data_IF_004071214297
#
_entry.id   IF_004071214297
#
_cell.length_a   1.000
_cell.length_b   1.000
_cell.length_c   1.000
_cell.angle_alpha   90.00
_cell.angle_beta   90.00
_cell.angle_gamma   90.00
#
_symmetry.space_group_name_H-M   'P 1'
#
loop_
_entity.id
_entity.type
_entity.pdbx_description
1 polymer ?
#
# COMPACT_ATOMS: atom_id res chain seq x y z
N UNK A 1 -9.04 -8.31 -13.32
CA UNK A 1 -7.86 -7.36 -12.51
C UNK A 1 -8.82 -7.89 -11.08
N UNK A 2 -7.33 -8.37 -10.82
CA UNK A 2 -7.38 -8.86 -9.31
C UNK A 2 -6.86 -7.91 -8.28
N UNK A 3 -7.42 -7.66 -7.43
CA UNK A 3 -6.84 -6.56 -6.14
C UNK A 3 -7.07 -7.18 -4.80
N UNK A 4 -5.97 -7.46 -3.95
CA UNK A 4 -5.36 -7.64 -3.06
C UNK A 4 -5.43 -6.68 -1.65
N UNK A 5 -6.36 -7.05 -0.87
CA UNK A 5 -6.00 -5.61 0.30
C UNK A 5 -5.44 -6.60 1.19
N UNK A 6 -4.41 -6.08 1.88
CA UNK A 6 -3.50 -6.73 3.14
C UNK A 6 -3.69 -5.78 4.30
N UNK A 7 -4.59 -5.55 5.04
CA UNK A 7 -5.34 -5.51 6.15
C UNK A 7 -4.21 -5.89 7.45
N UNK A 8 -3.30 -4.97 7.89
CA UNK A 8 -2.04 -5.47 8.40
C UNK A 8 -3.02 -4.82 10.27
N UNK A 9 -2.75 -5.48 11.06
CA UNK A 9 -3.29 -5.50 12.17
C UNK A 9 -2.38 -5.30 13.33
N UNK A 10 -1.38 -5.14 13.23
CA UNK A 10 -0.26 -4.56 14.20
C UNK A 10 1.11 -3.65 13.33
N UNK A 11 0.92 -2.69 12.97
CA UNK A 11 1.83 -1.76 12.37
C UNK A 11 3.37 -1.96 13.34
N UNK A 12 4.13 -2.29 11.99
CA UNK A 12 5.48 -2.58 11.88
C UNK A 12 5.77 -3.66 12.99
N UNK A 13 4.90 -4.84 13.38
CA UNK A 13 5.24 -6.04 14.29
C UNK A 13 5.87 -6.81 13.04
N UNK A 14 7.01 -7.57 13.47
CA UNK A 14 7.52 -7.77 12.43
C UNK A 14 6.98 -9.65 11.15
N UNK A 15 6.32 -9.75 12.28
CA UNK A 15 5.28 -11.03 12.39
C UNK A 15 4.30 -11.22 11.42
N UNK A 16 3.77 -9.84 11.56
CA UNK A 16 2.44 -9.47 10.20
C UNK A 16 3.39 -9.04 9.34
N UNK A 17 4.42 -8.29 9.14
CA UNK A 17 5.07 -7.58 8.11
C UNK A 17 5.43 -8.78 7.23
N UNK A 18 5.89 -10.06 7.58
CA UNK A 18 6.29 -11.19 7.25
C UNK A 18 5.42 -12.09 6.78
N UNK A 19 4.10 -12.30 7.22
CA UNK A 19 3.59 -13.08 6.86
C UNK A 19 2.48 -11.90 5.44
N UNK A 20 2.60 -10.78 5.24
CA UNK A 20 2.16 -9.81 4.42
C UNK A 20 2.96 -9.92 2.61
N UNK A 21 4.44 -10.23 3.18
CA UNK A 21 5.58 -10.71 2.61
C UNK A 21 5.32 -11.32 1.69
N UNK A 22 4.98 -13.04 2.37
CA UNK A 22 4.79 -14.41 2.20
C UNK A 22 3.52 -14.12 0.93
N UNK A 23 2.68 -13.54 1.42
CA UNK A 23 0.82 -13.40 0.80
C UNK A 23 1.35 -12.51 -0.65
N UNK A 24 2.68 -11.68 -0.81
CA UNK A 24 2.53 -10.93 -1.94
C UNK A 24 3.35 -11.74 -2.74
N UNK A 25 4.71 -12.67 -2.22
CA UNK A 25 5.39 -13.32 -2.92
C UNK A 25 4.43 -14.35 -3.73
N UNK A 26 4.01 -15.41 -2.54
CA UNK A 26 3.06 -16.62 -3.56
C UNK A 26 1.72 -16.01 -4.08
N UNK A 27 1.23 -14.93 -4.07
CA UNK A 27 0.18 -13.97 -4.99
C UNK A 27 0.79 -13.72 -6.18
N UNK A 28 1.61 -12.97 -6.28
CA UNK A 28 2.68 -12.21 -7.44
C UNK A 28 3.00 -13.12 -8.17
N UNK A 29 4.00 -14.36 -7.82
CA UNK A 29 4.56 -16.05 -8.30
C UNK A 29 5.18 -15.25 -10.00
N UNK A 30 5.99 -14.17 -9.70
CA UNK A 30 6.49 -13.60 -10.62
C UNK A 30 5.94 -12.62 -11.74
N UNK A 31 4.34 -12.45 -11.62
CA UNK A 31 4.04 -11.26 -12.42
C UNK A 31 4.44 -10.12 -12.19
N UNK A 32 4.17 -9.15 -12.52
CA UNK A 32 4.30 -7.62 -12.50
C UNK A 32 3.56 -6.79 -11.78
N UNK A 33 3.85 -6.86 -10.69
CA UNK A 33 3.09 -6.34 -9.39
C UNK A 33 3.32 -5.41 -9.16
N UNK A 34 2.24 -3.92 -8.82
CA UNK A 34 2.22 -3.02 -7.97
C UNK A 34 1.28 -2.89 -6.93
N UNK A 35 1.64 -2.38 -5.31
CA UNK A 35 1.32 -2.41 -3.91
C UNK A 35 1.15 -0.61 -3.90
N UNK A 36 0.25 -0.56 -3.15
CA UNK A 36 -0.51 0.58 -3.05
C UNK A 36 0.05 0.65 -1.55
N UNK A 37 0.52 1.33 -0.67
CA UNK A 37 0.93 1.04 0.54
C UNK A 37 0.65 2.53 1.41
N UNK A 38 0.24 2.47 2.79
CA UNK A 38 -0.03 3.75 3.51
C UNK A 38 1.31 3.92 4.44
N UNK A 39 2.72 2.86 4.22
CA UNK A 39 3.49 3.35 5.18
C UNK A 39 4.58 4.32 4.64
N UNK A 40 3.99 5.24 3.35
CA UNK A 40 4.84 6.44 3.01
C UNK A 40 3.81 7.18 2.71
N UNK A 41 3.85 8.41 3.12
CA UNK A 41 3.23 9.57 2.44
C UNK A 41 2.81 9.88 1.11
N UNK A 42 1.87 10.43 0.55
CA UNK A 42 1.92 10.84 -1.04
C UNK A 42 3.04 11.59 -1.61
N UNK A 43 3.83 12.14 -0.78
CA UNK A 43 4.82 13.17 -1.12
C UNK A 43 5.58 12.60 -1.36
N UNK A 44 5.70 11.53 -1.21
CA UNK A 44 6.95 11.04 -0.92
C UNK A 44 7.37 9.64 -1.75
N UNK A 45 6.75 9.75 -3.23
CA UNK A 45 6.82 8.94 -4.39
C UNK A 45 8.48 8.46 -4.78
N UNK A 46 9.40 9.62 -4.51
CA UNK A 46 10.78 9.71 -4.73
C UNK A 46 11.61 8.84 -3.63
N UNK A 47 10.77 9.05 -2.56
CA UNK A 47 11.66 7.47 -1.31
C UNK A 47 12.30 6.21 -2.41
N UNK A 48 11.32 5.98 -2.99
CA UNK A 48 11.28 4.14 -3.75
C UNK A 48 12.72 4.25 -4.46
N UNK A 49 12.76 5.80 -5.31
CA UNK A 49 13.59 5.57 -6.37
C UNK A 49 14.84 5.68 -5.42
N UNK A 50 14.91 6.52 -4.51
CA UNK A 50 16.03 6.51 -3.64
C UNK A 50 16.24 5.39 -3.03
N UNK A 51 15.86 4.57 -2.64
CA UNK A 51 16.04 3.54 -1.90
C UNK A 51 16.36 2.54 -3.09
N UNK A 52 16.20 2.57 -4.01
CA UNK A 52 16.77 1.55 -5.48
C UNK A 52 17.83 2.19 -5.76
N UNK A 53 17.89 3.39 -5.84
CA UNK A 53 19.98 3.86 -6.00
C UNK A 53 20.66 4.09 -5.00
N UNK A 54 19.95 3.93 -3.93
CA UNK A 54 20.91 4.67 -2.19
C UNK A 54 20.38 3.22 -1.57
N UNK A 55 20.54 2.14 -1.61
CA UNK A 55 20.64 1.12 -0.32
C UNK A 55 20.15 1.68 0.91
N UNK A 56 21.44 2.29 1.60
CA UNK A 56 21.45 2.59 2.56
C UNK A 56 20.69 3.28 3.23
N UNK A 57 19.68 4.37 2.35
CA UNK A 57 18.24 5.17 2.55
C UNK A 57 17.45 3.98 3.21
N UNK A 58 16.89 2.46 2.88
CA UNK A 58 16.37 1.66 3.55
C UNK A 58 16.31 1.78 4.62
N UNK A 59 17.53 1.51 5.12
CA UNK A 59 18.47 1.64 6.57
C UNK A 59 17.75 2.37 7.79
N UNK A 60 17.38 3.75 6.99
CA UNK A 60 17.52 5.01 7.76
C UNK A 60 15.82 5.27 7.62
N UNK A 61 15.55 4.40 6.74
CA UNK A 61 13.49 5.29 6.62
C UNK A 61 12.83 3.98 6.89
N UNK A 62 13.39 2.91 6.79
CA UNK A 62 12.00 1.53 6.88
C UNK A 62 11.78 1.18 8.00
N UNK A 63 12.91 1.26 8.77
CA UNK A 63 12.53 0.91 10.08
C UNK A 63 12.14 -1.02 10.07
N UNK A 64 10.86 -1.33 10.77
CA UNK A 64 10.28 -2.79 10.68
C UNK A 64 9.68 -2.75 9.90
N UNK A 65 9.43 -1.98 8.40
CA UNK A 65 9.11 -2.67 7.35
C UNK A 65 10.50 -2.89 6.06
N UNK A 66 11.80 -2.66 6.76
CA UNK A 66 12.67 -2.88 5.78
C UNK A 66 13.01 -4.53 4.79
N UNK A 67 12.62 -5.46 5.75
CA UNK A 67 12.85 -6.57 4.86
C UNK A 67 11.56 -6.82 3.98
N UNK A 68 10.58 -5.87 4.12
CA UNK A 68 9.30 -6.20 3.73
C UNK A 68 9.53 -4.93 1.96
N UNK A 69 10.43 -3.99 2.55
CA UNK A 69 10.37 -2.90 1.23
C UNK A 69 11.97 -3.84 0.21
N UNK A 70 12.88 -4.40 0.98
CA UNK A 70 14.12 -4.83 -0.23
C UNK A 70 13.02 -6.08 -0.50
N UNK A 71 12.62 -6.86 -0.11
CA UNK A 71 11.87 -8.12 -0.86
C UNK A 71 10.78 -7.30 -2.09
N UNK A 72 9.68 -6.12 -1.96
CA UNK A 72 9.16 -5.74 -3.10
C UNK A 72 10.46 -5.07 -3.86
N UNK A 73 11.15 -4.67 -3.52
CA UNK A 73 12.64 -3.81 -4.73
C UNK A 73 13.27 -4.71 -5.74
N UNK A 74 13.61 -5.83 -4.59
CA UNK A 74 14.39 -6.88 -5.71
C UNK A 74 13.39 -7.95 -6.54
N UNK A 75 12.36 -7.77 -5.98
CA UNK A 75 11.69 -8.42 -6.87
C UNK A 75 10.75 -7.57 -7.65
N UNK A 76 11.04 -6.51 -8.28
CA UNK A 76 10.52 -5.81 -8.91
C UNK A 76 9.51 -5.31 -8.96
N UNK A 77 8.42 -4.95 -7.48
CA UNK A 77 7.51 -4.64 -7.26
C UNK A 77 7.50 -3.00 -7.24
N UNK A 78 6.38 -2.61 -7.80
CA UNK A 78 6.09 -1.08 -7.70
C UNK A 78 5.56 -0.42 -6.60
N UNK A 79 6.13 0.12 -5.87
CA UNK A 79 5.47 0.46 -4.90
C UNK A 79 5.19 2.08 -4.36
N UNK A 80 4.17 2.49 -4.49
CA UNK A 80 3.63 3.26 -4.66
C UNK A 80 2.61 3.73 -3.28
N UNK A 81 3.07 5.48 -2.74
CA UNK A 81 2.96 5.34 -1.42
C UNK A 81 1.33 6.35 -1.80
N UNK A 82 0.38 6.14 -0.67
CA UNK A 82 -1.05 6.68 -0.71
C UNK A 82 -1.39 7.12 0.79
N UNK A 83 -0.41 7.14 1.62
CA UNK A 83 -0.60 7.76 3.01
C UNK A 83 -1.07 9.56 2.54
N UNK A 84 -1.88 9.65 3.54
CA UNK A 84 -2.17 11.38 3.19
C UNK A 84 -1.05 12.08 4.28
N UNK A 85 -1.02 13.26 3.32
CA UNK A 85 0.00 14.58 3.26
C UNK A 85 -0.25 15.15 4.87
N UNK A 86 0.66 15.26 5.51
CA UNK A 86 0.67 16.00 7.03
C UNK A 86 0.62 17.44 6.70
N UNK A 87 -0.75 18.21 5.78
CA UNK A 87 -0.39 19.15 5.38
C UNK A 87 -1.27 20.28 6.47
N UNK A 88 -1.88 19.96 6.88
CA UNK A 88 -2.67 21.72 8.14
C UNK A 88 -1.79 21.75 8.93
N UNK A 89 -0.83 20.81 10.03
CA UNK A 89 -0.68 21.14 11.37
C UNK A 89 0.47 20.43 12.07
N UNK A 90 0.93 19.99 11.13
CA UNK A 90 2.29 19.05 12.27
C UNK A 90 1.62 18.17 13.50
N UNK A 91 0.57 17.76 12.62
CA UNK A 91 -0.42 16.54 13.31
C UNK A 91 -0.18 15.43 12.69
N UNK A 92 0.08 14.71 13.34
CA UNK A 92 0.31 13.33 12.62
C UNK A 92 -0.98 12.42 11.90
N UNK A 93 -1.09 12.05 10.53
CA UNK A 93 -2.58 11.18 10.37
C UNK A 93 -2.87 10.41 11.22
N UNK A 94 -2.47 9.76 12.32
CA UNK A 94 -2.80 9.01 12.68
C UNK A 94 -3.62 9.57 14.31
N UNK A 95 -3.93 11.12 13.88
CA UNK A 95 -4.28 12.28 14.36
C UNK A 95 -5.75 12.33 14.05
N UNK A 96 -6.51 12.26 12.76
CA UNK A 96 -6.80 12.28 12.16
C UNK A 96 -8.52 11.56 12.48
N UNK A 97 -9.88 12.04 12.47
CA UNK A 97 -10.47 11.20 12.43
C UNK A 97 -10.77 10.13 11.43
N UNK A 98 -10.90 8.92 11.48
CA UNK A 98 -11.37 7.49 11.09
C UNK A 98 -11.29 7.53 9.60
N UNK A 99 -12.53 7.91 9.87
CA UNK A 99 -13.39 8.42 8.30
C UNK A 99 -12.93 8.72 7.42
N UNK A 100 -12.40 10.34 7.92
CA UNK A 100 -11.48 10.90 7.02
C UNK A 100 -9.93 10.55 6.47
N UNK A 101 -9.48 9.72 7.24
CA UNK A 101 -8.14 9.08 6.85
C UNK A 101 -8.55 8.06 5.85
N UNK A 102 -9.80 6.90 5.97
CA UNK A 102 -10.39 6.28 5.10
C UNK A 102 -10.82 6.86 3.58
N UNK A 103 -11.63 7.92 3.49
CA UNK A 103 -11.87 8.81 2.60
C UNK A 103 -10.65 9.36 1.49
N UNK A 104 -9.42 9.69 2.65
CA UNK A 104 -8.48 9.81 2.06
C UNK A 104 -7.07 8.68 1.27
N UNK A 105 -7.09 7.57 1.86
CA UNK A 105 -6.54 6.34 1.82
C UNK A 105 -6.76 6.18 0.22
N UNK A 106 -8.37 5.93 0.13
CA UNK A 106 -8.87 5.85 -0.74
C UNK A 106 -8.76 6.61 -2.00
N UNK A 107 -9.19 7.40 -1.80
CA UNK A 107 -8.97 8.89 -2.74
C UNK A 107 -7.32 9.15 -3.37
N UNK A 108 -6.34 8.86 -2.64
CA UNK A 108 -5.42 8.71 -2.85
C UNK A 108 -4.77 7.53 -4.00
N UNK A 109 -5.20 6.26 -3.75
CA UNK A 109 -5.26 5.49 -4.07
C UNK A 109 -5.73 5.02 -5.48
N UNK A 110 -7.21 5.96 -5.49
CA UNK A 110 -8.12 5.43 -6.89
C UNK A 110 -6.94 6.81 -8.10
N UNK A 111 -6.38 7.95 -7.44
CA UNK A 111 -6.15 8.75 -8.29
C UNK A 111 -4.61 7.70 -8.59
N UNK A 112 -3.67 7.52 -8.06
CA UNK A 112 -2.66 6.63 -8.24
C UNK A 112 -3.16 5.76 -9.12
N UNK A 113 -3.91 4.87 -8.88
CA UNK A 113 -4.57 3.57 -9.81
C UNK A 113 -4.60 4.23 -11.30
N UNK A 114 -5.08 5.42 -11.60
CA UNK A 114 -5.97 5.75 -12.91
C UNK A 114 -4.88 5.86 -13.26
N UNK A 115 -3.45 6.56 -12.80
CA UNK A 115 -2.44 6.80 -13.91
C UNK A 115 -1.42 5.00 -14.32
N UNK A 116 -1.47 3.76 -13.33
CA UNK A 116 -1.28 2.98 -13.75
C UNK A 116 -2.01 1.83 -14.04
N UNK A 117 -3.28 2.09 -14.26
CA UNK A 117 -4.07 1.41 -14.55
C UNK A 117 -3.64 0.22 -15.86
N UNK A 118 -4.02 -1.14 -16.15
CA UNK A 118 -3.47 -1.54 -17.07
C UNK A 118 -1.67 -2.16 -17.22
N UNK A 119 -0.78 -1.30 -16.25
CA UNK A 119 0.35 -1.61 -16.81
C UNK A 119 1.05 -3.28 -15.63
N UNK A 120 0.44 -3.54 -14.93
CA UNK A 120 0.47 -4.75 -13.84
C UNK A 120 -0.40 -5.41 -14.15
N UNK A 121 -0.36 -6.81 -13.56
CA UNK A 121 -1.17 -8.04 -13.67
C UNK A 121 -1.89 -8.40 -12.37
N UNK A 122 -0.75 -7.51 -11.56
CA UNK A 122 -1.48 -7.96 -9.87
C UNK A 122 -1.29 -6.47 -8.76
N UNK A 123 -2.52 -5.85 -8.16
CA UNK A 123 -2.63 -5.23 -7.43
C UNK A 123 -2.64 -5.37 -6.26
N UNK A 124 -1.96 -4.87 -5.03
CA UNK A 124 -1.70 -5.13 -4.14
C UNK A 124 -2.22 -3.80 -3.06
N UNK A 125 -2.93 -3.70 -2.01
CA UNK A 125 -2.88 -2.51 -1.10
C UNK A 125 -2.74 -2.85 0.05
N UNK A 126 -2.03 -2.15 0.48
CA UNK A 126 -1.28 -2.30 1.93
C UNK A 126 -1.65 -1.46 2.85
N UNK A 127 -2.70 -1.52 3.60
CA UNK A 127 -3.17 -0.94 4.79
C UNK A 127 -2.98 -1.09 6.02
N UNK A 128 -3.62 -0.23 7.05
CA UNK A 128 -4.18 -1.07 8.21
C UNK A 128 -5.45 -1.68 8.46
N UNK A 129 -5.47 -2.34 9.40
CA UNK A 129 -6.79 -3.45 8.93
C UNK A 129 -7.73 -2.96 9.48
N UNK A 130 -8.19 -2.09 10.08
CA UNK A 130 -8.94 -0.83 10.74
C UNK A 130 -9.59 -0.22 9.68
N UNK A 131 -8.85 -0.13 8.35
CA UNK A 131 -9.56 0.87 7.31
C UNK A 131 -9.92 -0.11 6.14
N UNK A 132 -9.71 -1.39 6.37
CA UNK A 132 -9.86 -2.77 5.14
C UNK A 132 -11.66 -2.54 4.69
N UNK A 133 -12.36 -2.43 5.65
CA UNK A 133 -13.78 -2.91 5.14
C UNK A 133 -14.56 -1.13 4.54
N UNK A 134 -14.02 0.00 5.35
CA UNK A 134 -14.54 1.25 4.39
C UNK A 134 -13.77 1.29 2.84
N UNK A 135 -12.56 0.67 2.78
CA UNK A 135 -11.77 1.20 1.61
C UNK A 135 -12.60 -0.02 0.71
N UNK A 136 -12.51 -1.37 0.93
CA UNK A 136 -13.75 -2.36 0.15
C UNK A 136 -15.03 -1.35 -0.32
N UNK A 137 -15.75 -1.12 0.53
CA UNK A 137 -16.74 -0.45 0.40
C UNK A 137 -16.93 0.74 -0.71
N UNK A 138 -15.78 1.25 -0.38
CA UNK A 138 -15.25 2.83 -1.53
C UNK A 138 -15.33 2.26 -3.02
N UNK A 139 -14.39 1.02 -2.83
CA UNK A 139 -13.80 0.70 -3.80
C UNK A 139 -15.10 0.23 -4.80
N UNK A 140 -15.67 -1.05 -4.40
CA UNK A 140 -16.70 -1.75 -4.82
C UNK A 140 -17.86 -0.74 -5.34
N UNK A 141 -18.16 0.50 -4.29
CA UNK A 141 -18.89 1.53 -5.28
C UNK A 141 -18.36 2.43 -6.57
N UNK A 142 -16.81 2.80 -6.35
CA UNK A 142 -16.13 3.75 -7.22
C UNK A 142 -16.13 2.90 -8.73
N UNK A 143 -16.14 1.29 -8.60
CA UNK A 143 -15.32 0.22 -10.04
C UNK A 143 -16.52 -0.82 -9.97
N UNK A 144 -17.56 -0.32 -9.41
CA UNK A 144 -18.66 -1.43 -10.05
C UNK A 144 -18.93 -1.70 -11.02
N UNK A 145 -18.48 -0.70 -11.93
CA UNK A 145 -19.43 -1.20 -13.50
C UNK A 145 -17.80 -1.94 -14.15
N UNK A 146 -16.85 -1.82 -13.41
CA UNK A 146 -15.02 -2.35 -14.01
C UNK A 146 -14.87 -3.77 -13.99
N UNK A 147 -15.51 -4.14 -13.37
CA UNK A 147 -15.29 -6.41 -13.09
C UNK A 147 -14.05 -6.12 -12.48
N UNK A 148 -13.51 -5.68 -11.79
CA UNK A 148 -12.52 -6.10 -10.69
C UNK A 148 -13.22 -6.52 -9.57
N UNK A 149 -12.22 -7.91 -9.33
CA UNK A 149 -12.20 -8.85 -8.23
C UNK A 149 -11.40 -8.07 -7.61
N UNK A 150 -12.17 -7.85 -6.02
CA UNK A 150 -11.07 -7.66 -4.48
C UNK A 150 -11.12 -8.88 -3.67
N UNK A 151 -10.01 -9.19 -3.37
CA UNK A 151 -10.23 -10.55 -2.21
C UNK A 151 -8.72 -9.53 -0.85
N UNK A 152 -9.69 -10.02 -0.02
CA UNK A 152 -9.24 -9.09 1.39
C UNK A 152 -8.43 -10.17 2.53
N UNK A 153 -7.41 -9.75 3.17
CA UNK A 153 -6.82 -10.89 3.95
C UNK A 153 -6.47 -9.73 5.22
N UNK A 154 -6.74 -10.60 6.25
CA UNK A 154 -6.40 -9.73 7.75
C UNK A 154 -5.29 -10.35 8.25
N UNK A 155 -4.37 -9.82 8.61
CA UNK A 155 -2.92 -10.92 8.91
C UNK A 155 -2.46 -10.08 10.37
#
# INVERSE_FOLDING_TARGET
MKFYILGDSHHGNPEVVEKIRELIERLSRGKKSAIFTEIFMIDEQNIIEKMRKEPETIDKVAGEYKLYLEFCINNGIDIFPISPRNEKLGFVYWKMPEEDLDLRLFSNFARKFREVEGKYEVYFIDIGSSHVKAFEEQFRERFKKEGYDIISFIV
#
